data_IF_097703501975
#
_entry.id   IF_097703501975
#
_cell.length_a   1.000
_cell.length_b   1.000
_cell.length_c   1.000
_cell.angle_alpha   90.00
_cell.angle_beta   90.00
_cell.angle_gamma   90.00
#
_symmetry.space_group_name_H-M   'P 1'
#
loop_
_entity.id
_entity.type
_entity.pdbx_description
1 polymer ?
#
# COMPACT_ATOMS: atom_id res chain seq x y z
N UNK A 1 -15.39 -8.03 -8.87
CA UNK A 1 -14.70 -8.57 -7.15
C UNK A 1 -14.66 -10.15 -7.31
N UNK A 2 -13.42 -10.74 -7.79
CA UNK A 2 -13.54 -12.00 -7.03
C UNK A 2 -13.53 -12.26 -5.48
N UNK A 3 -14.35 -13.20 -5.11
CA UNK A 3 -14.48 -13.28 -3.87
C UNK A 3 -14.41 -14.69 -3.42
N UNK A 4 -13.39 -15.08 -2.78
CA UNK A 4 -12.88 -16.28 -2.33
C UNK A 4 -12.43 -16.11 -0.86
N UNK A 5 -12.79 -16.04 0.15
CA UNK A 5 -12.08 -16.09 1.59
C UNK A 5 -11.08 -14.88 2.33
N UNK A 6 -10.63 -14.04 1.60
CA UNK A 6 -10.95 -13.64 0.08
C UNK A 6 -10.08 -12.08 -0.37
N UNK A 7 -8.77 -11.96 -0.10
CA UNK A 7 -7.98 -10.90 -0.59
C UNK A 7 -8.42 -9.98 -1.92
N UNK A 8 -9.48 -8.67 -1.42
CA UNK A 8 -9.92 -8.03 -2.30
C UNK A 8 -9.06 -7.16 -3.31
N UNK A 9 -8.67 -7.96 -4.29
CA UNK A 9 -8.07 -6.63 -5.50
C UNK A 9 -8.54 -5.78 -6.55
N UNK A 10 -8.21 -4.71 -6.42
CA UNK A 10 -8.44 -3.68 -7.64
C UNK A 10 -7.89 -3.41 -8.33
N UNK A 11 -7.79 -3.69 -10.08
CA UNK A 11 -6.95 -2.97 -10.71
C UNK A 11 -7.45 -1.73 -11.36
N UNK A 12 -7.01 -0.76 -11.76
CA UNK A 12 -6.83 0.58 -12.49
C UNK A 12 -5.70 0.98 -13.26
N UNK A 13 -5.94 1.92 -13.99
CA UNK A 13 -5.18 2.15 -14.95
C UNK A 13 -4.00 3.65 -14.16
N UNK A 14 -3.13 3.50 -15.05
CA UNK A 14 -2.01 4.03 -14.43
C UNK A 14 -1.95 5.61 -14.77
N UNK A 15 -3.44 6.31 -14.51
CA UNK A 15 -3.96 7.90 -15.24
C UNK A 15 -4.17 8.48 -14.11
N UNK A 16 -4.31 9.54 -13.62
CA UNK A 16 -5.14 10.54 -12.73
C UNK A 16 -6.39 10.19 -12.15
N UNK A 17 -7.44 9.52 -13.23
CA UNK A 17 -8.98 8.99 -13.15
C UNK A 17 -8.67 7.57 -12.56
N UNK A 18 -7.62 6.72 -13.27
CA UNK A 18 -7.42 5.62 -12.42
C UNK A 18 -6.68 5.59 -10.77
N UNK A 19 -5.61 6.92 -10.42
CA UNK A 19 -5.11 6.78 -9.01
C UNK A 19 -6.72 7.15 -8.07
N UNK A 20 -6.88 8.45 -8.69
CA UNK A 20 -8.87 8.96 -7.81
C UNK A 20 -9.56 8.32 -7.56
N UNK A 21 -9.95 7.17 -8.44
CA UNK A 21 -10.73 5.75 -8.18
C UNK A 21 -10.29 4.85 -7.04
N UNK A 22 -8.71 4.34 -7.39
CA UNK A 22 -8.24 3.46 -5.88
C UNK A 22 -8.07 4.33 -5.08
N UNK A 23 -7.90 5.45 -4.29
CA UNK A 23 -8.42 5.91 -3.17
C UNK A 23 -9.59 6.11 -2.34
N UNK A 24 -10.35 6.20 -3.95
CA UNK A 24 -11.81 6.53 -3.08
C UNK A 24 -12.13 4.69 -2.65
N UNK A 25 -12.01 3.81 -3.31
CA UNK A 25 -12.03 2.80 -3.39
C UNK A 25 -11.53 2.24 -2.14
N UNK A 26 -10.13 2.70 -2.05
CA UNK A 26 -9.10 2.19 -0.71
C UNK A 26 -9.92 2.68 0.90
N UNK A 27 -10.64 3.90 0.93
CA UNK A 27 -11.19 4.25 1.45
C UNK A 27 -12.66 3.50 1.86
N UNK A 28 -13.33 2.94 1.15
CA UNK A 28 -14.92 1.98 1.47
C UNK A 28 -14.33 0.35 1.80
N UNK A 29 -13.17 -0.21 1.19
CA UNK A 29 -12.71 -1.32 1.65
C UNK A 29 -11.27 -1.06 2.26
N UNK A 30 -10.87 -1.32 3.33
CA UNK A 30 -9.89 -1.28 4.10
C UNK A 30 -9.02 -2.67 3.89
N UNK A 31 -7.76 -2.70 3.40
CA UNK A 31 -7.03 -3.79 2.96
C UNK A 31 -7.14 -4.41 1.49
N UNK A 32 -7.86 -3.22 0.99
CA UNK A 32 -7.79 -3.55 -0.56
C UNK A 32 -6.48 -3.55 -1.17
N UNK A 33 -6.11 -4.44 -2.03
CA UNK A 33 -5.10 -4.73 -2.54
C UNK A 33 -4.89 -3.62 -4.10
N UNK A 34 -3.73 -2.95 -4.67
CA UNK A 34 -3.94 -2.01 -6.03
C UNK A 34 -3.29 -2.85 -6.66
N UNK A 35 -3.66 -3.15 -8.14
CA UNK A 35 -3.19 -3.41 -9.32
C UNK A 35 -3.31 -2.45 -10.02
N UNK A 36 -2.20 -1.85 -10.59
CA UNK A 36 -1.63 -1.05 -11.57
C UNK A 36 -0.89 -2.21 -13.23
N UNK A 37 -1.32 -1.57 -14.05
CA UNK A 37 -0.56 -1.80 -14.95
C UNK A 37 0.94 -1.32 -15.09
N UNK A 38 2.56 -2.19 -15.20
CA UNK A 38 3.57 -2.18 -14.97
C UNK A 38 4.39 -0.81 -15.94
N UNK A 39 3.72 -1.06 -16.95
CA UNK A 39 4.01 -0.35 -18.21
C UNK A 39 2.71 0.10 -19.33
N UNK A 40 2.76 1.20 -19.79
CA UNK A 40 1.84 1.62 -20.43
C UNK A 40 0.95 2.61 -19.60
N UNK A 41 0.25 3.10 -20.11
CA UNK A 41 -1.25 3.91 -19.17
C UNK A 41 -2.55 3.05 -18.68
N UNK A 42 -2.52 1.64 -19.75
CA UNK A 42 -3.99 0.97 -19.30
C UNK A 42 -3.60 -0.43 -19.30
N UNK A 43 -4.42 -1.00 -18.94
CA UNK A 43 -4.34 -2.85 -19.33
C UNK A 43 -4.04 -3.32 -20.64
N UNK A 44 -5.46 -2.72 -21.14
CA UNK A 44 -5.43 -2.96 -22.88
C UNK A 44 -3.95 -2.28 -23.32
N UNK A 45 -2.89 -1.54 -23.01
CA UNK A 45 -1.95 -0.98 -23.99
C UNK A 45 -0.74 -2.01 -23.22
N UNK A 46 -0.77 -2.50 -22.20
CA UNK A 46 -0.05 -3.88 -21.98
C UNK A 46 0.01 -5.17 -22.42
N UNK A 47 -1.89 -5.07 -22.83
CA UNK A 47 -2.00 -6.41 -23.56
C UNK A 47 -1.43 -6.46 -25.24
N UNK A 48 -1.37 -5.24 -25.86
CA UNK A 48 -1.50 -4.75 -27.09
C UNK A 48 0.15 -4.70 -27.34
N UNK A 49 0.86 -3.38 -26.85
CA UNK A 49 2.46 -3.46 -27.17
C UNK A 49 3.31 -3.37 -25.99
N UNK A 50 3.89 -4.48 -25.54
CA UNK A 50 4.81 -4.72 -23.65
C UNK A 50 5.91 -3.74 -24.24
N UNK A 51 6.53 -3.39 -25.09
CA UNK A 51 8.08 -3.19 -25.48
C UNK A 51 8.37 -1.26 -25.50
N UNK A 52 7.04 -0.78 -25.28
CA UNK A 52 7.21 0.61 -26.11
C UNK A 52 6.35 1.91 -25.26
N UNK A 53 6.07 1.83 -23.72
CA UNK A 53 5.33 2.82 -23.48
C UNK A 53 5.64 3.18 -22.25
N UNK A 54 6.72 4.07 -22.20
CA UNK A 54 6.96 4.22 -20.87
C UNK A 54 5.89 5.16 -19.88
N UNK A 55 5.54 4.62 -18.40
CA UNK A 55 4.43 5.42 -18.13
C UNK A 55 5.12 6.63 -17.36
N UNK A 56 4.87 7.49 -18.16
CA UNK A 56 5.59 8.79 -17.99
C UNK A 56 5.06 9.40 -16.88
N UNK A 57 3.63 8.99 -16.98
CA UNK A 57 3.21 9.82 -15.44
C UNK A 57 3.09 9.25 -13.97
N UNK A 58 3.33 8.32 -14.22
CA UNK A 58 3.58 7.43 -12.85
C UNK A 58 5.05 7.53 -12.34
N UNK A 59 6.20 7.60 -13.44
CA UNK A 59 7.04 7.91 -12.89
C UNK A 59 7.32 9.30 -12.66
N UNK A 60 6.57 10.31 -12.78
CA UNK A 60 6.65 11.58 -12.86
C UNK A 60 5.50 12.04 -10.99
N UNK A 61 5.17 10.91 -10.31
CA UNK A 61 4.59 10.84 -8.94
C UNK A 61 4.78 9.72 -8.16
N UNK A 62 6.21 9.52 -7.73
CA UNK A 62 6.49 8.34 -6.50
C UNK A 62 6.03 8.46 -5.66
N UNK A 63 5.90 9.38 -5.00
CA UNK A 63 4.84 10.10 -3.74
C UNK A 63 3.05 9.41 -3.81
N UNK A 64 2.88 9.12 -4.74
CA UNK A 64 1.54 8.08 -4.73
C UNK A 64 1.60 6.72 -4.47
N UNK A 65 3.29 6.51 -5.02
CA UNK A 65 3.57 4.97 -4.25
C UNK A 65 4.05 4.47 -2.86
N UNK A 66 4.65 5.99 -2.72
CA UNK A 66 4.66 6.04 -0.71
C UNK A 66 3.85 5.91 -0.23
N UNK A 67 2.47 6.83 -0.32
CA UNK A 67 1.64 7.29 0.48
C UNK A 67 0.67 5.57 -0.11
N UNK A 68 0.81 5.14 -0.82
CA UNK A 68 0.03 3.87 -1.08
C UNK A 68 0.46 2.88 0.13
N UNK A 69 2.03 2.45 0.13
CA UNK A 69 2.69 2.39 1.57
C UNK A 69 2.38 2.30 2.73
N UNK A 70 2.13 4.20 2.62
CA UNK A 70 1.82 4.33 4.11
C UNK A 70 0.42 4.10 4.79
N UNK A 71 -0.29 4.58 3.47
CA UNK A 71 -1.85 3.48 3.46
C UNK A 71 -1.48 2.08 4.17
N UNK A 72 -1.00 1.50 4.19
CA UNK A 72 -0.79 0.05 4.10
C UNK A 72 -0.49 -0.53 5.18
N UNK A 73 0.61 0.36 5.67
CA UNK A 73 1.51 0.18 7.18
C UNK A 73 0.65 0.95 8.26
N UNK A 74 -0.42 2.39 7.85
CA UNK A 74 -1.04 2.88 9.00
C UNK A 74 -2.30 1.55 9.19
N UNK A 75 -2.70 1.24 8.22
CA UNK A 75 -3.73 -0.15 8.58
C UNK A 75 -3.03 -1.11 9.11
N UNK A 76 -1.93 -1.48 8.86
CA UNK A 76 -1.62 -2.52 10.12
C UNK A 76 -0.95 -1.89 11.33
N UNK A 77 -0.61 -1.19 11.34
CA UNK A 77 -0.79 -0.17 12.94
C UNK A 77 -1.71 0.19 13.55
N UNK A 78 -3.31 -0.67 13.07
CA UNK A 78 -4.56 -0.56 13.44
C UNK A 78 -4.78 0.91 13.69
N UNK A 79 -4.03 1.66 12.95
CA UNK A 79 -4.77 3.20 13.30
C UNK A 79 -6.04 3.38 12.73
N UNK A 80 -7.10 4.52 13.44
CA UNK A 80 -8.27 4.75 13.11
C UNK A 80 -9.18 5.04 11.53
N UNK A 81 -10.13 4.65 11.23
CA UNK A 81 -10.58 4.85 9.84
C UNK A 81 -10.38 6.43 9.48
N UNK A 82 -10.74 7.41 10.41
CA UNK A 82 -10.25 8.99 9.98
C UNK A 82 -8.88 9.49 9.88
N UNK A 83 -7.78 8.67 10.31
CA UNK A 83 -6.44 8.67 9.93
C UNK A 83 -6.55 7.98 8.72
N UNK A 84 -6.98 7.10 8.49
CA UNK A 84 -6.89 6.45 6.83
C UNK A 84 -7.40 7.20 5.87
N UNK A 85 -8.50 7.99 6.40
CA UNK A 85 -9.58 8.47 5.27
C UNK A 85 -8.22 10.01 4.75
N UNK A 86 -7.80 10.09 6.14
CA UNK A 86 -6.89 11.53 5.76
C UNK A 86 -5.72 10.97 5.13
N UNK A 87 -4.97 9.99 4.90
CA UNK A 87 -3.91 9.72 3.68
C UNK A 87 -4.40 9.54 2.79
N UNK A 88 -5.89 9.38 2.13
CA UNK A 88 -6.54 8.58 0.87
C UNK A 88 -6.91 10.36 0.54
N UNK A 89 -7.45 11.30 1.42
CA UNK A 89 -7.29 12.94 1.25
C UNK A 89 -5.94 13.81 0.63
N UNK A 90 -5.22 13.32 1.02
CA UNK A 90 -3.97 13.90 0.68
C UNK A 90 -3.18 13.16 -0.60
N UNK A 91 -3.36 12.01 -0.43
CA UNK A 91 -3.10 11.19 -2.05
C UNK A 91 -3.99 11.70 -3.37
N UNK A 92 -5.27 12.02 -2.99
CA UNK A 92 -6.16 12.43 -4.02
C UNK A 92 -5.47 13.98 -4.52
N UNK A 93 -5.28 14.78 -3.71
CA UNK A 93 -4.87 15.88 -3.70
C UNK A 93 -3.34 16.12 -4.23
N UNK A 94 -2.37 15.04 -4.17
CA UNK A 94 -1.12 14.62 -5.10
C UNK A 94 -1.57 14.36 -6.37
N UNK A 95 -2.61 13.50 -6.72
CA UNK A 95 -2.63 12.74 -7.73
C UNK A 95 -3.67 13.71 -8.90
N UNK A 96 -4.07 14.90 -7.93
CA UNK A 96 -4.47 16.49 -8.75
C UNK A 96 -3.29 17.25 -9.29
N UNK A 97 -2.14 16.81 -8.77
CA UNK A 97 -0.68 18.06 -8.95
C UNK A 97 -0.12 18.97 -8.15
N UNK A 98 -0.73 18.87 -6.41
CA UNK A 98 -0.59 19.19 -5.05
C UNK A 98 0.92 18.24 -5.09
N UNK A 99 1.50 19.20 -4.06
CA UNK A 99 3.03 18.70 -3.46
C UNK A 99 2.41 18.46 -2.03
N UNK A 100 3.35 17.30 -2.12
CA UNK A 100 2.96 16.19 -0.33
C UNK A 100 3.86 17.65 0.38
N UNK A 101 3.03 17.93 1.55
CA UNK A 101 2.91 18.57 2.39
C UNK A 101 3.94 18.35 3.41
N UNK A 102 5.00 18.98 4.29
CA UNK A 102 6.19 18.62 5.14
C UNK A 102 5.23 17.88 6.62
N UNK A 103 4.29 18.21 6.53
CA UNK A 103 3.69 18.10 7.86
C UNK A 103 3.25 16.35 7.28
N UNK A 104 2.88 16.03 6.43
CA UNK A 104 2.73 14.57 5.73
C UNK A 104 3.79 13.50 5.66
N UNK A 105 4.97 14.07 5.11
CA UNK A 105 6.00 13.69 5.18
C UNK A 105 6.90 13.35 6.43
N UNK A 106 6.34 14.20 7.31
CA UNK A 106 7.04 13.80 8.91
C UNK A 106 5.97 12.57 9.48
N UNK A 107 4.83 13.06 9.51
CA UNK A 107 3.93 11.49 9.90
C UNK A 107 3.96 10.31 9.18
N UNK A 108 3.90 10.68 8.01
CA UNK A 108 4.61 9.17 6.83
C UNK A 108 5.83 8.11 7.51
N UNK A 109 6.86 9.03 7.90
CA UNK A 109 8.14 8.65 7.73
C UNK A 109 7.61 8.09 9.49
N UNK A 110 7.26 8.46 10.29
CA UNK A 110 6.97 8.15 11.55
C UNK A 110 6.18 6.45 11.73
N UNK A 111 5.30 6.99 10.50
CA UNK A 111 4.80 5.48 10.34
C UNK A 111 5.52 4.32 10.18
N UNK A 112 5.61 4.59 9.17
CA UNK A 112 7.08 3.75 8.53
C UNK A 112 7.80 2.84 9.58
N UNK A 113 8.61 4.18 10.32
CA UNK A 113 9.38 3.29 11.68
C UNK A 113 8.76 2.61 12.64
N UNK A 114 7.00 2.86 12.65
CA UNK A 114 6.62 2.14 13.74
C UNK A 114 6.12 0.76 13.18
N UNK A 115 5.74 0.84 12.11
CA UNK A 115 5.60 -0.40 11.54
C UNK A 115 6.81 -1.46 11.28
N UNK A 116 7.81 -0.79 10.78
CA UNK A 116 9.28 -1.77 10.53
C UNK A 116 9.33 -2.14 12.12
N UNK A 117 9.51 -1.56 13.04
CA UNK A 117 9.66 -1.95 14.57
C UNK A 117 8.80 -3.26 15.17
N UNK A 118 7.50 -3.18 14.21
CA UNK A 118 6.42 -3.94 14.87
C UNK A 118 7.13 -5.43 14.21
N UNK A 119 6.87 -5.44 12.84
CA UNK A 119 7.35 -6.27 12.18
C UNK A 119 8.59 -7.25 12.76
N UNK A 120 9.41 -6.65 12.87
CA UNK A 120 11.02 -7.17 13.67
C UNK A 120 10.39 -7.47 15.24
N UNK A 121 9.69 -7.15 15.79
CA UNK A 121 9.43 -7.67 16.91
C UNK A 121 8.29 -9.03 16.97
N UNK A 122 7.51 -8.84 15.91
CA UNK A 122 6.84 -10.57 15.93
C UNK A 122 7.79 -11.36 15.24
N UNK A 123 9.13 -11.35 14.28
CA UNK A 123 10.40 -12.33 14.13
C UNK A 123 10.66 -12.70 15.15
N UNK A 124 11.39 -11.63 16.32
CA UNK A 124 11.80 -12.09 17.45
C UNK A 124 11.01 -12.78 18.62
N UNK A 125 9.86 -12.95 18.27
CA UNK A 125 8.83 -13.63 19.12
C UNK A 125 8.66 -14.88 18.54
N UNK A 126 8.29 -15.04 17.73
CA UNK A 126 8.16 -16.24 17.00
C UNK A 126 9.38 -17.28 16.49
N UNK A 127 10.69 -16.46 16.69
CA UNK A 127 11.70 -17.09 17.35
C UNK A 127 12.06 -17.91 18.06
N UNK A 128 11.70 -17.33 19.28
CA UNK A 128 11.93 -17.65 21.10
C UNK A 128 11.25 -18.65 20.78
N UNK A 129 9.59 -19.02 20.61
CA UNK A 129 8.99 -19.69 20.93
C UNK A 129 9.24 -21.18 20.07
N UNK A 130 10.29 -21.48 19.05
CA UNK A 130 11.01 -22.31 18.81
C UNK A 130 12.18 -23.03 19.16
N UNK A 131 12.24 -22.16 19.94
CA UNK A 131 13.96 -22.78 21.15
C UNK A 131 13.10 -23.37 22.10
N UNK A 132 12.01 -23.58 22.67
CA UNK A 132 11.31 -24.29 23.79
C UNK A 132 10.68 -25.21 23.76
N UNK A 133 11.28 -26.44 22.59
CA UNK A 133 9.81 -27.70 22.47
C UNK A 133 11.14 -28.63 22.59
N UNK A 134 12.36 -29.16 23.07
CA UNK A 134 12.81 -29.79 23.09
C UNK A 134 13.75 -30.16 24.04
N UNK A 135 13.26 -30.67 25.40
CA UNK A 135 13.67 -31.39 26.57
C UNK A 135 12.78 -31.74 27.30
N UNK A 136 12.31 -33.23 27.04
CA UNK A 136 11.85 -34.04 28.20
C UNK A 136 11.42 -35.17 27.47
N UNK A 137 12.03 -36.58 27.41
CA UNK A 137 11.72 -37.60 27.73
C UNK A 137 12.77 -38.42 28.00
N UNK A 138 13.44 -39.22 28.97
CA UNK A 138 12.75 -40.00 30.13
C UNK A 138 13.81 -41.04 30.33
N UNK A 139 13.70 -41.52 31.90
CA UNK A 139 14.30 -42.00 32.86
C UNK A 139 14.71 -43.51 31.96
#
# INVERSE_FOLDING_TARGET
VLRSGGLVAAAFDADVAGEVMAWRVAQQVPGIERLTPNQGKDWNEVLVQPEDMGNSWRQSHPELEQLWQWHGAATALGRPEGYLSRITEVAREIAKGNPLSEKARVVMQRDFESSTNLLNKREDGLSATRSSGSLEMGH
#
